data_IF_243011763952
#
_entry.id   IF_243011763952
#
_cell.length_a   1.000
_cell.length_b   1.000
_cell.length_c   1.000
_cell.angle_alpha   90.00
_cell.angle_beta   90.00
_cell.angle_gamma   90.00
#
_symmetry.space_group_name_H-M   'P 1'
#
loop_
_entity.id
_entity.type
_entity.pdbx_description
1 polymer ?
#
# COMPACT_ATOMS: atom_id res chain seq x y z
N UNK A 1 9.94 -12.88 12.53
CA UNK A 1 11.44 -12.94 11.97
C UNK A 1 11.82 -13.47 11.04
N UNK A 2 11.64 -14.86 10.50
CA UNK A 2 12.29 -15.82 9.64
C UNK A 2 11.67 -15.19 8.07
N UNK A 3 10.70 -15.04 8.04
CA UNK A 3 9.64 -14.44 6.67
C UNK A 3 10.90 -13.58 6.31
N UNK A 4 10.84 -12.27 7.36
CA UNK A 4 11.84 -11.17 6.37
C UNK A 4 13.15 -11.14 6.15
N UNK A 5 13.89 -12.11 6.71
CA UNK A 5 14.74 -12.74 6.63
C UNK A 5 15.32 -13.59 4.85
N UNK A 6 13.92 -14.37 4.77
CA UNK A 6 14.00 -14.74 3.61
C UNK A 6 13.61 -13.70 2.21
N UNK A 7 13.28 -12.62 2.60
CA UNK A 7 12.71 -11.71 1.95
C UNK A 7 13.74 -11.18 1.19
N UNK A 8 14.96 -10.72 2.07
CA UNK A 8 16.58 -9.94 1.62
C UNK A 8 17.55 -10.73 1.55
N UNK A 9 16.86 -12.29 1.24
CA UNK A 9 18.23 -13.21 0.80
C UNK A 9 17.24 -14.11 -0.44
N UNK A 10 16.60 -14.18 -0.42
CA UNK A 10 16.28 -14.76 -2.55
C UNK A 10 15.99 -13.85 -2.81
N UNK A 11 16.68 -13.78 -4.01
CA UNK A 11 16.52 -12.89 -5.06
C UNK A 11 15.22 -12.74 -6.02
N UNK A 12 14.76 -11.70 -6.50
CA UNK A 12 13.70 -12.07 -7.39
C UNK A 12 12.28 -12.02 -6.75
N UNK A 13 11.30 -12.40 -7.38
CA UNK A 13 10.04 -12.55 -7.17
C UNK A 13 9.99 -14.07 -5.97
N UNK A 14 9.65 -13.61 -5.23
CA UNK A 14 9.16 -14.46 -4.08
C UNK A 14 7.51 -15.34 -3.66
N UNK A 15 7.60 -16.71 -3.69
CA UNK A 15 6.99 -17.42 -3.77
C UNK A 15 6.74 -18.16 -2.08
N UNK A 16 5.68 -18.82 -1.69
CA UNK A 16 5.53 -19.60 -0.57
C UNK A 16 6.08 -20.71 -0.54
N UNK A 17 6.26 -21.56 -2.24
CA UNK A 17 7.74 -22.69 -2.04
C UNK A 17 8.85 -22.12 -1.73
N UNK A 18 9.22 -21.41 -2.16
CA UNK A 18 10.48 -20.79 -2.10
C UNK A 18 10.66 -20.25 -0.29
N UNK A 19 9.96 -19.91 0.38
CA UNK A 19 9.87 -19.50 1.59
C UNK A 19 10.15 -21.00 2.21
N UNK A 20 9.34 -22.26 1.55
CA UNK A 20 9.22 -23.17 2.51
C UNK A 20 10.38 -24.14 2.58
N UNK A 21 11.20 -23.71 0.81
CA UNK A 21 11.89 -24.47 0.60
C UNK A 21 13.39 -24.09 1.58
N UNK A 22 13.67 -23.11 1.59
CA UNK A 22 14.80 -21.72 1.75
C UNK A 22 14.88 -21.29 3.74
N UNK A 23 13.74 -21.64 4.20
CA UNK A 23 13.00 -20.87 5.42
C UNK A 23 12.72 -22.46 6.50
N UNK A 24 12.62 -22.00 8.19
CA UNK A 24 12.55 -22.58 8.75
C UNK A 24 11.26 -23.64 8.90
N UNK A 25 10.01 -23.32 8.25
CA UNK A 25 8.82 -23.47 8.36
C UNK A 25 8.48 -24.30 6.82
N UNK A 26 7.46 -24.72 7.17
CA UNK A 26 6.80 -25.25 5.93
C UNK A 26 6.01 -24.42 5.00
N UNK A 27 5.45 -23.96 3.79
CA UNK A 27 5.11 -23.53 2.78
C UNK A 27 3.84 -22.77 3.40
N UNK A 28 2.98 -23.94 4.05
CA UNK A 28 1.98 -23.42 4.70
C UNK A 28 1.56 -22.80 5.60
N UNK A 29 2.61 -22.78 6.18
CA UNK A 29 3.10 -22.02 7.92
C UNK A 29 3.49 -20.51 7.29
N UNK A 30 3.94 -20.52 6.02
CA UNK A 30 4.20 -19.09 5.53
C UNK A 30 2.71 -18.73 5.24
N UNK A 31 2.27 -19.08 4.43
CA UNK A 31 0.80 -19.10 4.30
C UNK A 31 0.02 -18.38 4.68
N UNK A 32 -0.55 -19.19 6.03
CA UNK A 32 -1.04 -19.20 7.32
C UNK A 32 -0.39 -17.46 7.66
N UNK A 33 0.90 -17.04 7.98
CA UNK A 33 1.30 -16.52 8.72
C UNK A 33 0.66 -15.21 8.20
N UNK A 34 0.90 -14.93 6.48
CA UNK A 34 0.67 -13.87 5.66
C UNK A 34 -1.32 -13.55 5.72
N UNK A 35 -1.88 -14.81 6.03
CA UNK A 35 -3.49 -14.74 5.70
C UNK A 35 -3.47 -13.88 7.48
N UNK A 36 -3.36 -14.05 8.34
CA UNK A 36 -3.69 -13.65 9.32
C UNK A 36 -3.20 -12.23 10.13
N UNK A 37 -2.49 -11.23 8.94
CA UNK A 37 -2.46 -9.82 9.17
C UNK A 37 -2.14 -9.57 10.52
N UNK A 38 -0.81 -10.59 11.00
CA UNK A 38 -0.75 -9.93 13.00
C UNK A 38 0.41 -9.03 12.75
N UNK A 39 0.84 -8.77 11.65
CA UNK A 39 2.05 -7.33 11.87
C UNK A 39 1.69 -6.07 11.32
N UNK A 40 1.54 -4.90 12.32
CA UNK A 40 1.23 -3.66 11.94
C UNK A 40 2.16 -2.84 10.84
N UNK A 41 2.47 -3.17 9.86
CA UNK A 41 2.90 -2.90 8.91
C UNK A 41 3.53 -0.79 8.55
N UNK A 42 2.17 -1.02 9.22
CA UNK A 42 1.67 0.37 9.39
C UNK A 42 2.46 1.63 10.48
N UNK A 43 2.73 0.43 11.27
CA UNK A 43 3.30 1.35 12.70
C UNK A 43 5.06 0.85 12.42
N UNK A 44 5.49 -0.07 11.97
CA UNK A 44 6.63 -0.18 12.01
C UNK A 44 7.05 0.33 10.63
N UNK A 45 7.06 1.15 9.74
CA UNK A 45 7.58 1.62 8.68
C UNK A 45 7.29 3.65 9.30
N UNK A 46 5.93 4.16 10.37
CA UNK A 46 6.09 4.81 10.60
C UNK A 46 7.37 5.27 11.65
N UNK A 47 7.54 4.09 12.57
CA UNK A 47 8.87 4.10 13.13
C UNK A 47 10.47 3.77 12.33
N UNK A 48 10.49 3.55 11.28
CA UNK A 48 11.89 3.54 10.53
C UNK A 48 11.22 5.52 9.86
N UNK A 49 10.46 5.59 9.21
CA UNK A 49 9.76 6.94 8.64
C UNK A 49 10.37 8.30 9.58
N UNK A 50 10.21 8.08 10.94
CA UNK A 50 10.46 9.39 11.93
C UNK A 50 12.08 9.48 12.43
N UNK A 51 12.94 8.02 12.54
CA UNK A 51 14.20 7.95 12.05
C UNK A 51 14.85 8.74 10.99
N UNK A 52 14.42 7.83 10.04
CA UNK A 52 14.97 8.44 8.68
C UNK A 52 14.78 9.94 8.04
N UNK A 53 13.10 10.12 7.97
CA UNK A 53 13.09 11.55 6.93
C UNK A 53 13.27 13.09 8.37
N UNK A 54 14.53 13.06 8.83
CA UNK A 54 14.72 13.90 9.64
C UNK A 54 14.28 15.81 9.11
N UNK A 55 13.60 16.02 7.82
CA UNK A 55 13.28 17.43 7.62
C UNK A 55 12.11 17.78 8.18
N UNK A 56 12.26 19.05 8.66
CA UNK A 56 10.84 19.93 8.78
C UNK A 56 9.64 20.06 8.33
N UNK A 57 9.69 20.03 7.06
CA UNK A 57 8.93 20.14 6.39
C UNK A 57 8.36 18.44 5.50
N UNK A 58 7.15 18.14 5.67
CA UNK A 58 6.81 16.95 5.31
C UNK A 58 5.67 17.25 4.58
N UNK A 59 5.28 16.11 3.59
CA UNK A 59 3.92 15.68 3.02
C UNK A 59 3.66 14.82 2.67
N UNK A 60 2.43 14.48 2.87
CA UNK A 60 1.81 13.36 2.85
C UNK A 60 1.31 12.60 1.23
N UNK A 61 2.18 11.63 0.58
CA UNK A 61 1.82 11.32 -1.20
C UNK A 61 0.62 10.62 -0.78
N UNK A 62 -0.32 10.21 -1.62
CA UNK A 62 -0.99 9.03 -1.83
C UNK A 62 -1.25 9.16 -3.26
N UNK A 63 -0.82 7.82 -4.04
CA UNK A 63 -0.91 7.53 -5.19
C UNK A 63 -1.58 6.09 -5.04
N UNK A 64 -2.76 6.11 -6.28
CA UNK A 64 -3.22 4.70 -6.46
C UNK A 64 -2.22 3.94 -7.87
N UNK A 65 -1.98 2.69 -7.29
CA UNK A 65 -1.18 2.34 -8.39
C UNK A 65 -1.75 1.06 -9.39
N UNK A 66 -1.90 0.65 -10.55
CA UNK A 66 -2.48 -0.41 -11.30
C UNK A 66 -1.10 -1.19 -11.29
N UNK A 67 -1.60 -2.65 -10.67
CA UNK A 67 -0.87 -4.03 -10.94
C UNK A 67 -1.43 -4.82 -12.00
N UNK A 68 -0.81 -5.59 -13.06
CA UNK A 68 -1.13 -6.47 -14.13
C UNK A 68 -1.43 -8.09 -12.78
N UNK A 69 -2.43 -8.55 -13.31
CA UNK A 69 -2.74 -9.52 -12.56
C UNK A 69 -3.90 -10.13 -13.74
N UNK A 70 -3.04 -11.41 -13.96
CA UNK A 70 -3.96 -12.63 -14.69
C UNK A 70 -4.20 -13.71 -13.69
N UNK A 71 -5.36 -14.57 -14.29
CA UNK A 71 -6.21 -15.43 -13.09
C UNK A 71 -7.71 -14.87 -12.95
N UNK A 72 -8.24 -15.62 -12.12
CA UNK A 72 -9.84 -15.48 -11.09
C UNK A 72 -9.53 -15.63 -9.80
N UNK A 73 -8.55 -15.85 -9.24
CA UNK A 73 -8.92 -16.21 -7.73
C UNK A 73 -8.29 -15.41 -6.66
N UNK A 74 -7.54 -14.70 -7.09
CA UNK A 74 -7.10 -13.12 -6.54
C UNK A 74 -8.77 -12.41 -6.19
N UNK A 75 -9.05 -12.36 -4.74
CA UNK A 75 -10.26 -11.11 -4.67
C UNK A 75 -9.78 -9.69 -6.06
N UNK A 76 -10.97 -9.11 -6.31
CA UNK A 76 -11.07 -7.78 -6.40
C UNK A 76 -10.49 -7.46 -7.65
N UNK A 77 -10.01 -8.87 -8.44
CA UNK A 77 -9.37 -8.06 -9.99
C UNK A 77 -10.45 -7.33 -10.46
N UNK A 78 -10.71 -6.34 -10.73
CA UNK A 78 -11.35 -5.43 -11.58
C UNK A 78 -10.46 -4.96 -12.43
N UNK A 79 -11.16 -3.07 -13.34
CA UNK A 79 -10.16 -2.91 -14.45
C UNK A 79 -10.25 -1.44 -13.60
N UNK A 80 -9.09 -1.22 -13.64
CA UNK A 80 -8.20 -0.33 -13.25
C UNK A 80 -6.99 0.84 -14.31
N UNK A 81 -6.94 1.97 -13.91
CA UNK A 81 -6.65 2.96 -15.22
C UNK A 81 -4.79 2.48 -14.88
N UNK A 82 -4.24 2.06 -16.04
CA UNK A 82 -2.68 2.16 -16.59
C UNK A 82 -2.23 3.26 -16.82
N UNK A 83 -1.39 3.99 -15.68
CA UNK A 83 -0.85 5.37 -16.26
C UNK A 83 0.36 4.93 -17.20
N UNK A 84 0.96 4.06 -17.39
CA UNK A 84 2.09 3.17 -18.19
C UNK A 84 1.09 3.02 -20.15
N UNK A 85 0.31 2.74 -19.68
CA UNK A 85 -0.65 2.38 -21.02
C UNK A 85 -1.57 3.09 -21.48
N UNK A 86 -2.14 4.08 -20.99
CA UNK A 86 -3.09 5.43 -21.12
C UNK A 86 -3.98 4.54 -20.83
N UNK A 87 -4.81 3.94 -20.47
CA UNK A 87 -5.76 2.84 -20.46
C UNK A 87 -6.20 2.18 -19.31
N UNK A 88 -7.72 2.05 -19.03
CA UNK A 88 -8.46 0.54 -18.71
C UNK A 88 -7.78 -0.09 -18.66
N UNK A 89 -6.96 -0.98 -17.87
CA UNK A 89 -6.51 -2.58 -17.88
C UNK A 89 -7.46 -3.52 -16.53
N UNK A 90 -7.40 -4.38 -17.11
CA UNK A 90 -7.75 -5.34 -16.05
C UNK A 90 -6.52 -6.33 -15.19
N UNK A 91 -6.62 -6.00 -13.54
CA UNK A 91 -5.73 -6.38 -12.95
C UNK A 91 -6.24 -5.51 -11.78
N UNK A 92 -5.35 -5.34 -10.65
CA UNK A 92 -5.36 -4.69 -9.16
C UNK A 92 -5.28 -3.84 -9.49
N UNK A 93 -5.23 -2.87 -8.14
CA UNK A 93 -5.14 -1.42 -8.09
C UNK A 93 -4.73 -1.54 -6.51
N UNK A 94 -3.51 -0.82 -6.20
CA UNK A 94 -2.87 -0.68 -5.07
C UNK A 94 -2.98 1.10 -4.88
N UNK A 95 -3.81 1.67 -3.48
CA UNK A 95 -3.46 2.76 -3.00
C UNK A 95 -2.45 3.06 -2.16
N UNK A 96 -1.44 3.42 -2.24
CA UNK A 96 -0.15 3.76 -1.39
C UNK A 96 -0.28 5.13 -0.72
N UNK A 97 0.18 5.31 0.59
CA UNK A 97 0.76 5.48 1.20
C UNK A 97 2.04 6.04 1.14
N UNK A 98 2.46 7.57 1.23
CA UNK A 98 4.07 7.57 1.41
C UNK A 98 3.94 9.10 2.14
N UNK A 99 5.31 9.64 2.74
CA UNK A 99 6.04 10.55 3.32
C UNK A 99 6.97 11.03 2.57
N UNK A 100 6.81 12.03 2.10
CA UNK A 100 8.03 13.15 1.19
C UNK A 100 8.12 13.88 2.48
N UNK A 101 9.68 13.54 2.37
CA UNK A 101 10.65 14.78 3.02
C UNK A 101 11.02 15.88 2.15
N UNK A 102 10.48 17.41 1.81
CA UNK A 102 10.72 18.04 1.46
C UNK A 102 11.84 18.80 1.17
N UNK A 103 12.53 18.92 2.94
CA UNK A 103 14.01 20.04 2.91
C UNK A 103 14.92 18.59 2.03
N UNK A 104 14.99 17.05 2.61
CA UNK A 104 15.70 16.37 1.93
C UNK A 104 16.00 15.57 0.99
N UNK A 105 14.59 16.00 -0.24
CA UNK A 105 14.36 15.39 -1.00
C UNK A 105 13.89 14.15 -1.16
N UNK A 106 13.65 13.16 0.17
CA UNK A 106 13.42 12.13 0.29
C UNK A 106 11.91 11.43 0.69
N UNK A 107 11.72 10.06 0.23
CA UNK A 107 10.32 9.43 0.35
C UNK A 107 10.27 8.33 0.79
N UNK A 108 9.03 7.73 1.32
CA UNK A 108 9.36 6.69 2.14
C UNK A 108 7.29 6.18 2.42
N UNK A 109 7.47 4.35 1.87
CA UNK A 109 6.23 4.59 1.87
C UNK A 109 5.92 3.72 3.74
N UNK A 110 4.56 4.56 3.95
CA UNK A 110 3.68 4.58 5.60
C UNK A 110 2.84 3.19 5.38
N UNK A 111 2.16 2.82 4.31
CA UNK A 111 1.43 1.91 3.94
C UNK A 111 0.61 2.06 2.75
N UNK A 112 -0.48 0.84 2.49
CA UNK A 112 -0.98 0.67 1.48
C UNK A 112 -2.16 -0.20 1.58
N UNK A 113 -3.14 0.23 0.64
CA UNK A 113 -4.30 -0.79 0.73
C UNK A 113 -4.47 -0.77 -0.92
N UNK A 114 -4.92 -2.35 -0.68
CA UNK A 114 -5.80 -2.72 -2.02
C UNK A 114 -7.46 -2.38 -2.30
N UNK A 115 -7.48 -1.76 -3.72
CA UNK A 115 -8.48 -1.08 -3.80
C UNK A 115 -9.48 -2.27 -4.14
N UNK A 116 -10.79 -2.38 -3.65
CA UNK A 116 -12.00 -3.18 -4.07
C UNK A 116 -12.42 -2.94 -5.86
N UNK A 117 -12.59 -4.32 -6.55
CA UNK A 117 -13.21 -3.89 -7.51
C UNK A 117 -14.86 -3.09 -7.68
N UNK A 118 -15.22 -2.72 -8.84
CA UNK A 118 -16.20 -2.09 -8.78
C UNK A 118 -17.98 -2.72 -8.65
N UNK A 119 -17.49 -4.07 -8.06
CA UNK A 119 -18.84 -4.63 -8.31
C UNK A 119 -18.88 -4.89 -6.41
N UNK A 120 -17.72 -4.67 -6.19
CA UNK A 120 -17.67 -5.34 -4.53
C UNK A 120 -17.91 -3.68 -3.89
N UNK A 121 -17.67 -2.66 -4.79
CA UNK A 121 -17.70 -1.10 -4.35
C UNK A 121 -19.16 -0.66 -4.01
N UNK A 122 -19.73 -1.34 -5.13
CA UNK A 122 -20.77 -0.77 -5.05
C UNK A 122 -21.98 -1.71 -3.93
N UNK A 123 -21.30 -3.19 -3.62
CA UNK A 123 -22.37 -3.84 -2.72
C UNK A 123 -22.07 -3.52 -1.58
N UNK A 124 -21.31 -2.09 -1.17
CA UNK A 124 -20.46 -1.70 0.06
C UNK A 124 -21.42 -0.30 0.42
N UNK A 125 -21.70 0.17 -0.78
CA UNK A 125 -22.50 1.19 -0.65
C UNK A 125 -21.39 2.69 -0.86
N UNK A 126 -20.43 1.96 -1.47
CA UNK A 126 -19.30 3.24 -1.73
C UNK A 126 -18.46 3.55 -2.67
N UNK A 127 -18.20 4.54 -3.21
CA UNK A 127 -17.43 4.76 -4.00
C UNK A 127 -15.62 4.68 -4.08
N UNK A 128 -15.06 4.84 -5.05
CA UNK A 128 -13.82 4.83 -4.77
C UNK A 128 -13.32 6.25 -3.92
N UNK A 129 -13.63 7.17 -4.00
CA UNK A 129 -13.17 8.44 -2.77
C UNK A 129 -13.76 7.78 -1.46
N UNK A 130 -14.54 7.30 -1.26
CA UNK A 130 -15.69 7.19 -0.22
C UNK A 130 -14.37 5.54 0.35
N UNK A 131 -14.05 4.85 -0.20
CA UNK A 131 -13.04 3.65 0.11
C UNK A 131 -11.81 4.29 0.75
N UNK A 132 -11.17 5.38 -0.45
CA UNK A 132 -9.94 6.09 0.10
C UNK A 132 -10.07 6.93 1.20
N UNK A 133 -10.97 7.65 1.60
CA UNK A 133 -11.29 8.61 2.77
C UNK A 133 -11.82 8.05 4.04
N UNK A 134 -11.95 6.93 3.75
CA UNK A 134 -12.55 5.86 4.79
C UNK A 134 -11.06 5.03 5.21
N UNK A 135 -10.06 4.76 4.36
CA UNK A 135 -9.17 4.40 4.72
C UNK A 135 -7.96 5.14 5.69
N UNK A 136 -7.94 6.66 4.77
CA UNK A 136 -7.21 7.79 5.31
C UNK A 136 -7.64 8.02 6.79
N UNK A 137 -9.09 8.26 6.91
CA UNK A 137 -9.70 8.30 8.09
C UNK A 137 -9.35 7.55 9.31
N UNK A 138 -9.38 5.88 9.11
CA UNK A 138 -9.01 4.86 10.02
C UNK A 138 -7.62 4.60 10.34
N UNK A 139 -6.84 5.34 9.87
CA UNK A 139 -5.65 5.32 9.91
C UNK A 139 -4.89 6.95 10.58
N UNK A 140 -5.72 7.77 10.89
CA UNK A 140 -5.71 9.01 11.63
C UNK A 140 -5.35 8.96 12.96
N UNK A 141 -6.20 8.22 13.56
CA UNK A 141 -6.09 8.22 14.95
C UNK A 141 -5.32 6.87 15.33
N UNK A 142 -4.14 6.38 14.32
CA UNK A 142 -2.81 5.58 14.61
C UNK A 142 -2.14 6.33 14.76
N UNK A 143 -0.58 6.30 15.60
CA UNK A 143 0.20 7.11 16.06
C UNK A 143 0.83 7.62 15.13
N UNK A 144 0.48 9.07 14.41
CA UNK A 144 0.87 9.72 13.51
C UNK A 144 1.42 11.02 14.38
N UNK A 145 1.24 11.05 15.75
CA UNK A 145 1.61 11.74 16.44
C UNK A 145 3.54 12.32 15.86
N UNK A 146 4.25 12.00 15.66
CA UNK A 146 5.45 11.88 14.86
C UNK A 146 5.19 12.56 13.92
N UNK A 147 4.22 12.24 12.78
CA UNK A 147 4.29 12.62 11.51
C UNK A 147 3.40 14.28 11.64
N UNK A 148 2.50 14.23 11.88
CA UNK A 148 1.64 15.13 12.60
C UNK A 148 2.14 16.82 13.53
N UNK A 149 3.10 16.01 14.70
CA UNK A 149 3.55 17.05 15.21
C UNK A 149 5.50 17.47 14.49
N UNK A 150 5.52 16.76 13.37
CA UNK A 150 6.67 17.06 12.84
C UNK A 150 5.99 17.97 10.78
N UNK A 151 4.84 19.12 11.22
CA UNK A 151 4.76 19.61 10.52
C UNK A 151 3.89 19.62 9.26
N UNK A 152 3.89 18.17 8.93
CA UNK A 152 2.98 17.79 7.59
C UNK A 152 1.73 18.55 7.83
N UNK A 153 1.62 19.85 6.76
CA UNK A 153 0.48 20.45 6.61
C UNK A 153 -0.24 20.19 4.83
N UNK A 154 0.42 19.56 4.32
CA UNK A 154 -0.12 19.25 2.83
C UNK A 154 -0.31 17.80 2.39
N UNK A 155 -1.12 17.45 2.20
CA UNK A 155 -1.64 16.04 1.35
C UNK A 155 -1.46 16.31 0.30
N UNK A 156 -0.56 15.67 -0.88
CA UNK A 156 -0.53 15.45 -2.13
C UNK A 156 -1.14 14.62 -2.57
N UNK A 157 -2.17 14.50 -3.65
CA UNK A 157 -2.44 13.73 -4.07
C UNK A 157 -1.77 13.60 -6.02
N UNK A 158 -1.06 12.38 -6.18
CA UNK A 158 -0.44 12.56 -7.57
C UNK A 158 -1.19 11.41 -8.07
N UNK A 159 -2.87 11.47 -7.91
CA UNK A 159 -3.75 10.74 -9.00
C UNK A 159 -4.48 11.95 -9.92
N UNK A 160 -3.89 11.80 -11.46
CA UNK A 160 -4.94 12.29 -12.15
C UNK A 160 -6.07 12.13 -12.30
N UNK A 161 -7.09 12.61 -11.25
CA UNK A 161 -8.52 12.89 -11.30
C UNK A 161 -8.77 13.49 -12.45
N UNK A 162 -8.25 13.57 -13.61
CA UNK A 162 -8.91 14.29 -14.69
C UNK A 162 -9.84 13.26 -15.78
N UNK A 163 -10.13 11.97 -15.23
CA UNK A 163 -10.87 11.39 -16.38
C UNK A 163 -11.97 10.42 -15.25
N UNK A 164 -12.56 11.11 -14.01
CA UNK A 164 -13.76 10.57 -13.59
C UNK A 164 -14.96 11.64 -14.18
N UNK A 165 -15.51 10.96 -15.80
CA UNK A 165 -16.35 11.59 -16.47
C UNK A 165 -17.05 10.48 -16.97
N UNK A 166 -17.91 9.65 -16.35
CA UNK A 166 -19.04 9.45 -16.68
C UNK A 166 -19.41 8.07 -15.81
#
# INVERSE_FOLDING_TARGET
MDAMKLFMAIPDRINFLQLGRYGRFSEQTYRNLFEHETFDWFAFNGSIISKHLTGKRKAIAIDPSYIPKSGKKTPWIGYFWSGCAGEYKRGLEIMGIGVIDIDNHECMTLGSIQTPDCKTLDNMDKNLVDWYSSYLISRKDKPTEHIQNAGCRRILFQGNFHNAYV
#
